data_IF_546674884733
#
_entry.id   IF_546674884733
#
_cell.length_a   1.000
_cell.length_b   1.000
_cell.length_c   1.000
_cell.angle_alpha   90.00
_cell.angle_beta   90.00
_cell.angle_gamma   90.00
#
_symmetry.space_group_name_H-M   'P 1'
#
loop_
_entity.id
_entity.type
_entity.pdbx_description
1 polymer ?
#
# COMPACT_ATOMS: atom_id res chain seq x y z
N UNK A 1 4.26 -86.34 27.44
CA UNK A 1 4.26 -86.55 26.03
C UNK A 1 2.62 -86.46 25.17
N UNK A 2 2.61 -86.37 23.62
CA UNK A 2 3.26 -85.73 22.90
C UNK A 2 2.44 -85.42 22.19
N UNK A 3 2.66 -84.04 21.18
CA UNK A 3 2.24 -83.19 20.49
C UNK A 3 2.55 -83.73 18.89
N UNK A 4 1.58 -84.13 18.29
CA UNK A 4 1.87 -84.64 17.07
C UNK A 4 1.94 -83.36 16.26
N UNK A 5 2.81 -82.53 15.43
CA UNK A 5 3.01 -81.84 14.31
C UNK A 5 3.20 -82.21 13.10
N UNK A 6 2.56 -82.10 12.05
CA UNK A 6 2.51 -82.52 10.53
C UNK A 6 1.52 -81.51 9.89
N UNK A 7 1.68 -80.61 8.78
CA UNK A 7 2.99 -80.90 7.81
C UNK A 7 2.99 -79.36 7.36
N UNK A 8 4.15 -78.94 7.02
CA UNK A 8 4.07 -77.97 5.82
C UNK A 8 4.39 -78.58 4.40
N UNK A 9 3.28 -77.26 3.80
CA UNK A 9 3.42 -77.50 2.75
C UNK A 9 3.65 -76.20 1.66
N UNK A 10 4.58 -75.84 1.13
CA UNK A 10 5.01 -75.22 -0.10
C UNK A 10 5.14 -74.07 -0.57
N UNK A 11 6.25 -73.64 -0.76
CA UNK A 11 6.02 -71.84 -0.66
C UNK A 11 5.62 -71.51 -2.57
N UNK A 12 6.09 -70.13 -2.76
CA UNK A 12 6.08 -69.34 -3.79
C UNK A 12 5.30 -69.27 -4.98
N UNK A 13 4.87 -68.31 -5.89
CA UNK A 13 5.93 -67.08 -5.68
C UNK A 13 5.35 -65.73 -5.54
N UNK A 14 6.01 -64.62 -5.36
CA UNK A 14 5.56 -62.69 -5.93
C UNK A 14 5.16 -63.08 -7.24
N UNK A 15 3.98 -62.75 -7.90
CA UNK A 15 3.66 -61.68 -9.09
C UNK A 15 3.12 -60.37 -8.82
N UNK A 16 3.80 -59.19 -9.05
CA UNK A 16 3.92 -58.00 -9.15
C UNK A 16 2.41 -57.61 -10.03
N UNK A 17 1.69 -56.57 -9.72
CA UNK A 17 1.13 -55.31 -10.50
C UNK A 17 0.03 -56.01 -11.28
N UNK A 18 -1.35 -55.81 -10.76
CA UNK A 18 -2.18 -55.86 -11.55
C UNK A 18 -3.27 -55.33 -11.18
N UNK A 19 -3.34 -53.42 -11.41
CA UNK A 19 -4.28 -52.28 -11.61
C UNK A 19 -5.72 -52.89 -11.09
N UNK A 20 -5.99 -52.77 -9.71
CA UNK A 20 -7.30 -52.61 -9.39
C UNK A 20 -7.29 -51.59 -8.07
N UNK A 21 -7.49 -50.04 -8.09
CA UNK A 21 -8.41 -49.62 -7.42
C UNK A 21 -8.50 -48.20 -8.31
N UNK A 22 -9.29 -48.06 -8.86
CA UNK A 22 -9.94 -46.96 -9.13
C UNK A 22 -11.18 -46.24 -8.30
N UNK A 23 -10.24 -45.15 -7.13
CA UNK A 23 -11.29 -44.69 -6.42
C UNK A 23 -11.25 -43.26 -6.94
N UNK A 24 -11.80 -42.89 -7.39
CA UNK A 24 -12.25 -41.11 -7.93
C UNK A 24 -13.00 -40.73 -6.74
N UNK A 25 -11.58 -39.97 -6.19
CA UNK A 25 -11.99 -39.19 -5.03
C UNK A 25 -11.15 -38.64 -4.04
N UNK A 26 -9.66 -38.48 -4.31
CA UNK A 26 -9.21 -37.79 -3.86
C UNK A 26 -9.78 -35.59 -4.05
N UNK A 27 -10.70 -35.88 -3.58
CA UNK A 27 -11.81 -34.54 -3.45
C UNK A 27 -9.64 -33.61 -3.04
N UNK A 28 -9.65 -32.23 -3.98
CA UNK A 28 -8.98 -31.37 -3.21
C UNK A 28 -9.36 -31.01 -1.63
N UNK A 29 -8.85 -31.50 -0.64
CA UNK A 29 -8.84 -30.36 0.41
C UNK A 29 -7.94 -28.86 -0.18
N UNK A 30 -8.64 -28.08 -0.48
CA UNK A 30 -9.23 -26.52 -0.20
C UNK A 30 -9.69 -26.38 1.46
N UNK A 31 -8.65 -26.56 1.73
CA UNK A 31 -8.90 -26.60 3.60
C UNK A 31 -8.37 -25.36 3.56
N UNK A 32 -9.69 -24.22 3.89
CA UNK A 32 -9.76 -22.51 3.47
C UNK A 32 -8.94 -22.50 4.90
N UNK A 33 -7.72 -22.23 4.85
CA UNK A 33 -7.29 -21.28 5.92
C UNK A 33 -7.47 -19.68 5.71
N UNK A 34 -8.63 -19.39 6.08
CA UNK A 34 -8.79 -18.09 6.21
C UNK A 34 -8.08 -17.14 6.72
N UNK A 35 -6.77 -17.28 5.85
CA UNK A 35 -5.86 -16.58 6.37
C UNK A 35 -5.75 -15.18 6.69
N UNK A 36 -5.88 -14.91 8.46
CA UNK A 36 -6.13 -13.67 8.99
C UNK A 36 -5.55 -12.60 8.04
N UNK A 37 -6.81 -11.68 7.55
CA UNK A 37 -5.86 -10.88 6.47
C UNK A 37 -5.18 -9.97 7.60
N UNK A 38 -3.90 -9.77 7.05
CA UNK A 38 -2.94 -9.00 7.91
C UNK A 38 -3.30 -7.72 8.11
N UNK A 39 -3.14 -7.46 9.44
CA UNK A 39 -3.12 -6.16 9.51
C UNK A 39 -2.65 -4.85 9.57
N UNK A 40 -1.52 -5.36 8.54
CA UNK A 40 -0.53 -4.28 8.21
C UNK A 40 -0.78 -4.30 6.74
N UNK A 41 -0.69 -3.04 6.43
CA UNK A 41 -1.05 -3.51 4.54
C UNK A 41 0.74 -2.79 4.09
N UNK A 42 1.43 -3.42 2.93
CA UNK A 42 1.97 -4.21 2.39
C UNK A 42 2.43 -3.53 1.43
N UNK A 43 3.48 -3.14 0.48
CA UNK A 43 3.64 -2.93 -1.00
C UNK A 43 3.18 -1.66 -1.31
N UNK A 44 2.76 -1.58 -3.20
CA UNK A 44 2.81 -0.18 -3.35
C UNK A 44 1.86 0.48 -2.95
N UNK A 45 0.71 -0.17 -2.94
CA UNK A 45 -0.85 -0.09 -2.68
C UNK A 45 -1.17 0.52 -0.90
N UNK A 46 0.10 0.13 -0.39
CA UNK A 46 -0.33 -0.08 0.96
C UNK A 46 -1.27 1.09 1.64
N UNK A 47 -0.77 2.50 1.19
CA UNK A 47 -1.69 3.55 2.02
C UNK A 47 -2.98 3.78 1.04
N UNK A 48 -3.29 3.15 -0.18
CA UNK A 48 -4.62 3.18 -0.57
C UNK A 48 -5.29 2.22 -0.03
N UNK A 49 -5.29 1.25 1.08
CA UNK A 49 -5.83 -0.11 1.20
C UNK A 49 -5.69 0.00 2.65
N UNK A 50 -5.27 1.38 3.63
CA UNK A 50 -5.67 1.53 4.62
C UNK A 50 -6.25 3.12 4.76
N UNK A 51 -6.04 3.89 3.74
CA UNK A 51 -6.89 5.01 3.21
C UNK A 51 -8.78 3.97 2.94
N UNK A 52 -8.89 3.14 2.53
CA UNK A 52 -9.80 2.55 2.10
C UNK A 52 -10.59 1.68 3.42
N UNK A 53 -9.75 1.55 4.18
CA UNK A 53 -10.44 0.88 5.50
C UNK A 53 -9.83 -1.17 5.04
N UNK A 54 -9.54 -1.58 4.23
CA UNK A 54 -8.66 -2.69 3.98
C UNK A 54 -8.00 -3.27 4.84
N UNK A 55 -7.08 -2.19 5.76
CA UNK A 55 -5.98 -2.40 6.48
C UNK A 55 -5.91 -1.75 7.78
N UNK A 56 -5.60 -1.73 8.68
CA UNK A 56 -5.21 -0.64 9.81
C UNK A 56 -4.21 0.11 9.50
N UNK A 57 -3.52 -0.74 9.35
CA UNK A 57 -1.91 0.69 9.13
C UNK A 57 -0.61 0.02 8.17
N UNK A 58 -0.21 0.91 7.86
CA UNK A 58 1.24 0.48 7.13
C UNK A 58 2.22 0.07 7.62
N UNK A 59 3.27 -0.59 6.76
CA UNK A 59 4.59 -0.72 7.32
C UNK A 59 4.97 0.40 8.39
N UNK A 60 5.20 1.23 7.98
CA UNK A 60 5.44 2.78 8.81
C UNK A 60 4.20 2.99 9.80
N UNK A 61 3.71 2.37 10.08
CA UNK A 61 2.65 2.57 11.08
C UNK A 61 1.29 4.10 11.11
N UNK A 62 1.15 4.50 9.52
CA UNK A 62 0.46 5.51 9.15
C UNK A 62 -0.93 4.21 9.26
N UNK A 63 -1.72 5.26 9.79
CA UNK A 63 -3.39 4.79 9.97
C UNK A 63 -4.23 5.54 8.87
N UNK A 64 -5.39 5.05 8.41
CA UNK A 64 -6.12 6.13 7.68
C UNK A 64 -6.14 7.63 8.11
N UNK A 65 -6.28 8.04 9.31
CA UNK A 65 -6.08 8.97 9.95
C UNK A 65 -5.22 10.32 9.35
N UNK A 66 -3.97 9.62 8.80
CA UNK A 66 -2.65 10.03 8.74
C UNK A 66 -2.34 10.30 7.49
N UNK A 67 -3.53 9.65 6.20
CA UNK A 67 -3.14 9.43 4.99
C UNK A 67 -4.26 10.88 4.47
N UNK A 68 -3.68 11.34 3.19
CA UNK A 68 -4.55 12.16 2.49
C UNK A 68 -4.70 11.66 0.74
N UNK A 69 -5.47 11.86 0.22
CA UNK A 69 -4.97 11.76 -0.83
C UNK A 69 -4.94 13.48 -1.80
N UNK A 70 -3.92 13.85 -2.35
CA UNK A 70 -3.58 14.62 -3.16
C UNK A 70 -3.93 15.10 -4.63
N UNK A 71 -4.07 16.10 -5.00
CA UNK A 71 -4.55 16.41 -6.71
C UNK A 71 -4.33 15.78 -7.62
N UNK A 72 -3.08 14.83 -7.87
CA UNK A 72 -2.78 14.06 -8.29
C UNK A 72 -3.08 12.01 -8.33
N UNK A 73 -4.15 12.55 -7.21
CA UNK A 73 -4.37 10.50 -6.75
C UNK A 73 -3.59 10.24 -6.09
N UNK A 74 -2.43 10.59 -5.41
CA UNK A 74 -1.77 10.14 -4.82
C UNK A 74 -2.22 9.84 -3.42
N UNK A 75 -1.99 9.07 -2.80
CA UNK A 75 -2.16 9.04 -1.64
C UNK A 75 -0.59 9.50 -0.69
N UNK A 76 -0.64 10.36 0.47
CA UNK A 76 0.64 10.86 0.58
C UNK A 76 0.19 11.04 2.45
N UNK A 77 1.15 10.97 3.53
CA UNK A 77 0.41 11.25 4.51
C UNK A 77 0.24 12.88 4.92
N UNK A 78 -0.23 13.16 5.89
CA UNK A 78 -1.11 14.41 6.11
C UNK A 78 0.38 15.61 6.80
N UNK A 79 1.10 14.89 7.09
CA UNK A 79 2.56 15.34 7.87
C UNK A 79 3.26 16.03 6.76
N UNK A 80 3.23 15.13 5.86
CA UNK A 80 3.98 15.66 4.43
C UNK A 80 3.65 16.39 3.64
N UNK A 81 2.03 16.29 3.52
CA UNK A 81 1.41 17.22 2.70
C UNK A 81 1.25 18.87 3.44
N UNK A 82 1.13 18.72 4.66
CA UNK A 82 1.46 19.96 5.63
C UNK A 82 2.92 20.43 5.40
N UNK A 83 3.80 19.84 5.34
CA UNK A 83 5.36 20.40 5.30
C UNK A 83 5.36 20.74 3.95
N UNK A 84 4.25 20.60 2.60
CA UNK A 84 4.65 21.37 1.31
C UNK A 84 4.20 22.04 0.95
N UNK A 85 2.85 22.52 1.90
CA UNK A 85 1.95 24.02 2.35
C UNK A 85 2.96 25.25 3.34
N UNK A 86 3.86 24.62 3.71
CA UNK A 86 4.64 25.79 4.64
C UNK A 86 5.53 26.56 4.23
N UNK A 87 5.45 26.76 2.17
CA UNK A 87 6.59 27.33 1.72
C UNK A 87 5.84 29.00 2.69
N UNK A 88 6.72 29.51 2.70
CA UNK A 88 6.87 31.13 3.22
C UNK A 88 6.47 31.69 1.74
N UNK A 89 7.71 32.06 1.41
CA UNK A 89 7.50 32.57 -0.13
C UNK A 89 6.50 32.36 -0.81
N UNK A 90 5.65 31.59 -1.14
CA UNK A 90 4.88 30.97 -2.34
C UNK A 90 3.88 31.58 -1.13
N UNK A 91 3.13 31.63 -0.50
CA UNK A 91 2.18 32.60 0.62
C UNK A 91 2.54 34.00 0.08
N UNK A 92 4.09 34.49 0.64
CA UNK A 92 3.93 35.83 0.50
C UNK A 92 3.48 36.22 -1.44
N UNK A 93 4.02 35.04 -2.40
CA UNK A 93 3.69 35.92 -3.51
C UNK A 93 2.02 35.48 -3.93
N UNK A 94 1.71 34.68 -3.33
CA UNK A 94 -0.53 34.57 -3.30
C UNK A 94 -0.65 35.99 -2.99
N UNK A 95 -0.26 36.42 -1.42
CA UNK A 95 -0.92 37.29 -0.85
C UNK A 95 -0.81 38.41 -1.88
N UNK A 96 0.63 39.06 -1.77
CA UNK A 96 1.25 40.16 -2.94
C UNK A 96 0.12 40.07 -4.00
N UNK A 97 0.12 39.23 -4.93
CA UNK A 97 -0.99 38.91 -5.98
C UNK A 97 -2.18 39.37 -5.96
N UNK A 98 -2.65 38.79 -5.01
CA UNK A 98 -4.11 38.80 -4.16
C UNK A 98 -4.21 40.49 -4.11
N UNK A 99 -3.32 41.18 -3.34
CA UNK A 99 -3.24 42.48 -2.84
C UNK A 99 -2.78 43.13 -4.36
N UNK A 100 -2.48 42.94 -5.16
CA UNK A 100 -2.26 43.70 -6.47
C UNK A 100 -3.66 43.30 -7.58
N UNK A 101 -4.25 42.56 -7.40
CA UNK A 101 -5.31 42.25 -8.93
C UNK A 101 -4.64 41.35 -9.86
N UNK A 102 -3.29 40.82 -9.70
CA UNK A 102 -2.69 40.36 -11.06
C UNK A 102 -3.32 39.32 -11.46
N UNK A 103 -3.81 39.08 -12.51
CA UNK A 103 -4.40 37.96 -13.40
C UNK A 103 -3.05 37.61 -14.33
N UNK A 104 -3.43 36.32 -14.81
CA UNK A 104 -2.01 35.77 -15.74
C UNK A 104 -0.72 35.59 -15.28
N UNK A 105 0.07 35.10 -15.95
CA UNK A 105 1.70 34.98 -16.13
C UNK A 105 1.91 36.59 -15.97
N UNK A 106 2.84 36.59 -14.45
CA UNK A 106 3.87 37.56 -14.57
C UNK A 106 5.20 37.40 -13.56
N UNK A 107 6.14 37.89 -14.75
CA UNK A 107 7.49 36.73 -14.38
C UNK A 107 7.66 37.93 -13.07
N UNK A 108 8.18 37.15 -12.09
CA UNK A 108 8.82 37.97 -10.90
C UNK A 108 10.72 38.62 -11.45
N UNK A 109 10.14 39.88 -10.47
CA UNK A 109 11.31 40.68 -9.99
C UNK A 109 11.92 41.33 -12.33
N UNK A 110 10.78 41.21 -13.18
CA UNK A 110 11.23 41.67 -14.46
C UNK A 110 9.72 42.57 -14.95
N UNK A 111 9.80 43.52 -16.20
CA UNK A 111 9.21 44.47 -15.55
C UNK A 111 8.71 45.60 -14.53
N UNK A 112 7.62 45.92 -14.98
CA UNK A 112 7.11 46.92 -13.68
C UNK A 112 5.84 46.17 -12.70
N UNK A 113 5.14 45.25 -13.29
CA UNK A 113 4.15 44.39 -12.07
C UNK A 113 5.08 43.60 -11.78
N UNK A 114 6.56 43.27 -12.33
CA UNK A 114 7.01 42.22 -11.69
C UNK A 114 7.69 42.45 -10.40
N UNK A 115 8.65 43.94 -10.43
CA UNK A 115 9.40 44.62 -9.11
C UNK A 115 8.00 44.90 -8.33
N UNK A 116 7.17 45.26 -9.01
CA UNK A 116 6.11 45.83 -7.81
C UNK A 116 5.59 44.71 -6.93
N UNK A 117 5.25 43.09 -7.79
CA UNK A 117 5.22 42.12 -7.13
C UNK A 117 6.39 41.60 -5.75
N UNK A 118 7.46 41.49 -6.67
CA UNK A 118 8.40 40.67 -5.54
C UNK A 118 8.79 41.64 -4.65
N UNK A 119 8.95 43.32 -3.90
CA UNK A 119 9.06 44.09 -3.03
C UNK A 119 7.28 43.63 -2.59
N UNK A 120 6.36 43.46 -2.53
CA UNK A 120 5.44 43.26 -1.81
C UNK A 120 5.35 42.10 -1.11
N UNK A 121 6.03 41.19 -1.74
CA UNK A 121 6.02 39.75 -1.40
C UNK A 121 6.97 39.48 -0.35
N UNK A 122 8.34 40.56 -0.79
CA UNK A 122 9.28 41.01 0.63
C UNK A 122 8.82 41.33 1.42
N UNK A 123 8.04 42.53 1.62
CA UNK A 123 7.79 43.01 2.51
C UNK A 123 6.25 41.85 3.40
N UNK A 124 5.95 40.90 3.12
CA UNK A 124 4.90 40.57 3.58
C UNK A 124 5.57 39.20 4.26
N UNK A 125 7.29 38.58 3.63
CA UNK A 125 7.77 37.97 4.27
C UNK A 125 8.86 38.54 5.67
N UNK A 126 8.99 40.02 5.37
CA UNK A 126 9.84 40.29 6.26
C UNK A 126 9.18 41.05 7.92
N UNK A 127 8.07 40.37 7.66
CA UNK A 127 7.08 40.66 8.92
C UNK A 127 6.67 39.74 9.94
#
# INVERSE_FOLDING_TARGET
>A
MALPMKAMKAAKPMKAMKAVMKKPGAKAMKSMKSAMKSKVAKGRMAKSMVYSGRKEKTQGGLKASDITKNKYGKFVSKKRSAKGKTNAWAKAIGAARKALGLKGFVPINKGPEGKALYAKAKTLMGN
#
